data_IF_645929012733
#
_entry.id   IF_645929012733
#
_cell.length_a   1.000
_cell.length_b   1.000
_cell.length_c   1.000
_cell.angle_alpha   90.00
_cell.angle_beta   90.00
_cell.angle_gamma   90.00
#
_symmetry.space_group_name_H-M   'P 1'
#
loop_
_entity.id
_entity.type
_entity.pdbx_description
1 polymer ?
#
# COMPACT_ATOMS: atom_id res chain seq x y z
N UNK A 1 11.75 -9.55 -4.68
CA UNK A 1 12.41 -8.01 -5.44
C UNK A 1 12.61 -8.05 -6.34
N UNK A 2 12.33 -7.03 -7.73
CA UNK A 2 13.21 -6.99 -8.81
C UNK A 2 14.67 -5.98 -8.73
N UNK A 3 15.34 -6.23 -9.33
CA UNK A 3 17.13 -5.19 -9.16
C UNK A 3 16.26 -3.72 -9.21
N UNK A 4 17.41 -3.09 -8.55
CA UNK A 4 16.96 -1.55 -8.66
C UNK A 4 15.36 -1.42 -7.98
N UNK A 5 14.79 -2.05 -6.96
CA UNK A 5 13.51 -2.01 -6.55
C UNK A 5 13.58 -0.72 -5.00
N UNK A 6 14.74 -0.22 -4.02
CA UNK A 6 14.45 0.45 -3.92
C UNK A 6 14.86 1.96 -4.22
N UNK A 7 16.20 1.44 -4.96
CA UNK A 7 15.83 2.88 -6.23
C UNK A 7 15.08 3.49 -6.86
N UNK A 8 14.39 2.31 -7.39
CA UNK A 8 12.36 3.02 -7.92
C UNK A 8 12.13 3.97 -7.39
N UNK A 9 11.87 3.35 -5.58
CA UNK A 9 10.89 3.97 -5.16
C UNK A 9 11.38 5.46 -4.10
N UNK A 10 12.87 5.37 -4.62
CA UNK A 10 13.26 6.99 -3.78
C UNK A 10 13.12 7.61 -4.60
N UNK A 11 13.62 7.14 -5.93
CA UNK A 11 13.55 8.25 -7.24
C UNK A 11 11.55 8.81 -7.08
N UNK A 12 10.92 7.49 -6.68
CA UNK A 12 9.43 8.20 -7.22
C UNK A 12 8.95 9.36 -6.04
N UNK A 13 9.78 8.85 -4.67
CA UNK A 13 9.61 9.50 -3.30
C UNK A 13 10.23 11.24 -3.55
N UNK A 14 11.31 10.81 -3.97
CA UNK A 14 11.90 12.39 -4.64
C UNK A 14 11.44 13.56 -5.57
N UNK A 15 10.39 12.68 -6.11
CA UNK A 15 9.37 13.87 -7.49
C UNK A 15 8.96 14.79 -6.37
N UNK A 16 8.19 14.94 -5.60
CA UNK A 16 7.89 15.74 -4.66
C UNK A 16 8.22 15.88 -3.27
N UNK A 17 8.17 16.65 -2.25
CA UNK A 17 8.40 16.74 -0.84
C UNK A 17 6.91 16.66 -0.15
N UNK A 18 5.77 16.95 -1.54
CA UNK A 18 4.30 16.05 -0.96
C UNK A 18 3.87 15.08 -0.61
N UNK A 19 4.73 13.92 -1.46
CA UNK A 19 5.11 12.35 -1.45
C UNK A 19 5.21 12.35 -0.01
N UNK A 20 3.71 11.44 0.84
CA UNK A 20 4.60 10.27 1.89
C UNK A 20 4.52 9.05 1.75
N UNK A 21 4.14 8.72 0.62
CA UNK A 21 4.04 7.16 0.61
C UNK A 21 4.38 6.73 -0.78
N UNK A 22 4.85 5.60 -0.82
CA UNK A 22 5.41 5.29 -2.75
C UNK A 22 4.85 3.72 -2.13
N UNK A 23 3.84 3.12 -2.71
CA UNK A 23 3.22 2.37 -3.15
C UNK A 23 4.29 1.14 -3.83
N UNK A 24 4.34 0.24 -3.95
CA UNK A 24 5.24 -1.09 -4.87
C UNK A 24 4.09 -1.52 -5.95
N UNK A 25 4.73 -2.22 -7.24
CA UNK A 25 3.54 -3.05 -7.62
C UNK A 25 4.11 -4.69 -7.07
N UNK A 26 3.23 -4.72 -6.25
CA UNK A 26 2.78 -6.12 -6.22
C UNK A 26 2.29 -6.96 -6.84
N UNK A 27 3.22 -7.86 -7.20
CA UNK A 27 2.40 -9.56 -7.99
C UNK A 27 2.77 -10.13 -7.53
N UNK A 28 1.34 -11.62 -7.81
CA UNK A 28 1.15 -12.74 -6.76
C UNK A 28 2.45 -13.40 -7.05
N UNK A 29 3.12 -14.06 -6.00
CA UNK A 29 4.17 -14.83 -6.36
C UNK A 29 4.04 -16.14 -7.14
N UNK A 30 2.79 -17.01 -7.15
CA UNK A 30 2.01 -18.06 -8.05
C UNK A 30 1.77 -18.00 -9.26
N UNK A 31 1.27 -16.73 -9.28
CA UNK A 31 0.58 -16.37 -10.83
C UNK A 31 0.96 -14.70 -10.96
N UNK A 32 2.71 -14.64 -11.88
CA UNK A 32 3.01 -13.83 -12.19
C UNK A 32 2.61 -12.68 -12.95
N UNK A 33 1.62 -12.98 -13.98
CA UNK A 33 1.33 -12.39 -14.68
C UNK A 33 -0.17 -11.58 -13.97
N UNK A 34 -0.69 -12.05 -12.73
CA UNK A 34 -1.67 -11.21 -11.72
C UNK A 34 -0.88 -10.51 -10.76
N UNK A 35 -1.49 -8.80 -10.46
CA UNK A 35 -1.43 -8.02 -9.31
C UNK A 35 -1.86 -8.56 -8.28
N UNK A 36 -1.41 -8.23 -7.26
CA UNK A 36 -1.72 -8.70 -6.03
C UNK A 36 -1.64 -7.35 -4.95
N UNK A 37 -1.22 -6.50 -5.39
CA UNK A 37 -1.48 -4.73 -5.08
C UNK A 37 -1.37 -3.60 -6.23
N UNK A 38 -1.60 -2.81 -6.15
CA UNK A 38 -1.29 -1.33 -7.14
C UNK A 38 -1.25 0.04 -6.07
N UNK A 39 -1.41 -0.27 -4.63
CA UNK A 39 -2.19 0.73 -3.38
C UNK A 39 -3.41 0.46 -3.36
N UNK A 40 -3.21 0.81 -2.06
CA UNK A 40 -4.91 0.99 -1.51
C UNK A 40 -5.81 2.41 -1.81
N UNK A 41 -7.24 1.80 -1.77
CA UNK A 41 -8.42 2.64 -2.32
C UNK A 41 -9.13 2.66 -1.54
N UNK A 42 -10.07 4.00 -1.01
CA UNK A 42 -11.09 4.03 -0.46
C UNK A 42 -12.49 4.82 -0.61
N UNK A 43 -13.20 3.90 -0.40
CA UNK A 43 -14.51 4.67 -1.25
C UNK A 43 -14.94 5.36 -0.32
N UNK A 44 -16.54 6.70 -0.72
CA UNK A 44 -17.32 7.39 0.43
C UNK A 44 -18.26 6.84 1.22
N UNK A 45 -18.05 5.40 0.89
CA UNK A 45 -19.02 4.61 1.70
C UNK A 45 -18.44 3.95 3.36
N UNK A 46 -16.73 4.23 2.99
CA UNK A 46 -16.11 3.53 4.13
C UNK A 46 -15.30 2.10 4.35
N UNK A 47 -15.50 1.76 2.79
CA UNK A 47 -14.43 0.46 2.48
C UNK A 47 -12.76 0.57 1.79
N UNK A 48 -12.41 0.08 2.49
CA UNK A 48 -10.77 0.09 1.76
C UNK A 48 -10.73 -1.39 0.93
N UNK A 49 -10.01 -0.97 -0.16
CA UNK A 49 -9.98 -2.02 -1.14
C UNK A 49 -8.14 -1.82 -1.71
N UNK A 50 -7.92 -3.32 -2.23
CA UNK A 50 -6.60 -3.23 -3.38
C UNK A 50 -7.00 -2.77 -4.05
N UNK A 51 -5.82 -1.96 -4.90
CA UNK A 51 -6.15 -1.59 -6.59
C UNK A 51 -5.62 -2.85 -7.14
N UNK A 52 -5.96 -3.49 -8.28
CA UNK A 52 -5.68 -4.51 -8.98
C UNK A 52 -5.80 -5.83 -8.99
N UNK A 53 -5.55 -6.32 -7.32
CA UNK A 53 -5.84 -7.52 -7.00
C UNK A 53 -6.90 -8.43 -8.11
N UNK A 54 -5.88 -9.39 -8.83
CA UNK A 54 -6.40 -10.33 -9.65
C UNK A 54 -6.28 -9.68 -11.11
N UNK A 55 -6.20 -8.72 -11.02
CA UNK A 55 -6.23 -8.18 -12.98
C UNK A 55 -4.91 -7.91 -13.15
N UNK A 56 -4.73 -8.70 -14.61
CA UNK A 56 -3.23 -8.62 -15.16
C UNK A 56 -2.73 -7.49 -15.00
N UNK A 57 -1.10 -7.83 -14.79
CA UNK A 57 -0.34 -6.74 -14.02
C UNK A 57 0.29 -5.75 -15.33
N UNK A 58 0.20 -6.36 -17.06
CA UNK A 58 0.33 -5.49 -17.57
C UNK A 58 -0.80 -3.81 -18.21
N UNK A 59 -1.43 -4.10 -17.27
CA UNK A 59 -2.52 -2.84 -17.00
C UNK A 59 -2.07 -1.61 -16.17
N UNK A 60 -1.58 -2.12 -15.07
CA UNK A 60 -0.67 -1.19 -14.16
C UNK A 60 0.83 -0.69 -14.36
N UNK A 61 1.11 -0.13 -15.85
CA UNK A 61 2.72 0.53 -15.71
C UNK A 61 2.64 1.82 -15.90
N UNK A 62 1.84 2.49 -14.81
CA UNK A 62 2.14 4.10 -15.30
C UNK A 62 1.71 4.82 -13.63
N UNK A 63 2.09 5.28 -13.01
CA UNK A 63 2.42 5.87 -11.80
C UNK A 63 1.19 6.83 -11.80
N UNK A 64 0.53 6.75 -10.40
CA UNK A 64 -0.67 7.23 -10.08
C UNK A 64 -0.70 7.40 -8.52
N UNK A 65 -1.08 8.94 -8.32
CA UNK A 65 -2.35 9.18 -6.82
C UNK A 65 -2.81 7.45 -6.34
N UNK A 66 -2.69 7.37 -5.39
CA UNK A 66 -3.53 6.29 -4.71
C UNK A 66 -4.12 6.90 -3.57
N UNK A 67 -5.14 6.37 -2.69
CA UNK A 67 -5.34 6.65 -1.61
C UNK A 67 -4.35 6.34 -0.41
N UNK A 68 -3.63 5.13 -0.19
CA UNK A 68 -2.70 4.78 0.55
C UNK A 68 -1.79 3.71 -0.01
N UNK A 69 -0.53 4.00 0.23
CA UNK A 69 0.30 2.56 -0.19
C UNK A 69 -0.19 1.48 0.89
N UNK A 70 -0.35 -0.19 0.18
CA UNK A 70 0.02 -1.12 1.36
C UNK A 70 1.63 -0.89 2.24
N UNK A 71 1.24 -1.45 3.16
CA UNK A 71 2.28 -1.51 3.96
C UNK A 71 3.53 -2.28 4.30
N UNK A 72 2.67 -3.52 3.10
CA UNK A 72 3.37 -4.48 2.66
C UNK A 72 4.54 -4.19 1.92
N UNK A 73 4.58 -3.38 1.02
CA UNK A 73 5.92 -2.96 0.37
C UNK A 73 5.68 -1.80 -0.07
N UNK A 74 6.08 -0.56 0.50
CA UNK A 74 5.72 0.93 0.89
C UNK A 74 7.47 1.18 1.16
N UNK A 75 7.86 2.52 1.12
CA UNK A 75 7.86 3.30 1.52
C UNK A 75 7.45 4.67 1.99
N UNK A 76 7.84 5.37 3.16
CA UNK A 76 7.06 6.20 3.90
C UNK A 76 8.31 7.73 4.23
N UNK A 77 8.03 8.80 4.18
CA UNK A 77 8.56 9.93 4.10
C UNK A 77 8.56 10.13 5.84
N UNK A 78 9.67 9.71 6.34
CA UNK A 78 9.76 10.20 8.00
C UNK A 78 9.47 11.18 8.57
N UNK A 79 9.74 12.27 7.60
CA UNK A 79 9.40 14.16 8.72
C UNK A 79 7.93 13.95 8.31
N UNK A 80 7.23 13.42 7.83
CA UNK A 80 5.90 13.99 7.54
C UNK A 80 5.01 12.84 9.17
N UNK A 81 5.67 11.99 9.24
CA UNK A 81 5.27 11.42 10.32
C UNK A 81 4.93 12.10 11.58
N UNK A 82 6.08 13.39 11.70
CA UNK A 82 6.22 14.00 13.24
C UNK A 82 4.87 14.96 13.17
N UNK A 83 4.48 15.09 11.54
CA UNK A 83 3.45 15.97 11.71
C UNK A 83 2.00 14.83 12.13
N UNK A 84 2.20 14.10 11.26
CA UNK A 84 0.38 13.37 11.18
C UNK A 84 0.53 12.36 12.23
N UNK A 85 1.49 12.01 13.32
CA UNK A 85 1.48 10.89 13.84
C UNK A 85 2.16 9.43 13.07
N UNK A 86 2.58 8.60 14.23
CA UNK A 86 3.15 7.70 13.62
C UNK A 86 1.62 6.47 13.32
N UNK A 87 2.16 5.28 13.13
CA UNK A 87 1.18 3.58 13.15
C UNK A 87 0.37 3.57 14.26
N UNK A 88 -0.92 4.30 14.62
CA UNK A 88 -1.50 3.80 15.62
C UNK A 88 -1.10 2.49 16.03
N UNK A 89 -1.02 2.15 17.52
CA UNK A 89 -0.49 0.74 17.94
C UNK A 89 -2.34 0.52 18.37
N UNK A 90 -3.34 0.66 18.32
CA UNK A 90 -4.52 0.04 18.31
C UNK A 90 -4.84 -1.03 17.09
N UNK A 91 -3.88 -0.86 16.27
CA UNK A 91 -3.97 -1.46 15.13
C UNK A 91 -2.77 -2.32 15.06
N UNK A 92 -3.52 -3.29 15.57
CA UNK A 92 -2.48 -4.51 15.40
C UNK A 92 -2.00 -5.10 14.13
N UNK A 93 -2.85 -5.53 13.23
CA UNK A 93 -2.22 -5.57 11.89
C UNK A 93 -3.85 -5.32 11.28
N UNK A 94 -3.87 -4.92 9.70
CA UNK A 94 -4.80 -4.60 8.85
C UNK A 94 -5.25 -3.02 9.50
N UNK A 95 -5.45 -2.44 8.24
CA UNK A 95 -6.46 -0.84 8.41
C UNK A 95 -5.33 0.20 8.72
N UNK A 96 -4.03 -0.02 9.47
CA UNK A 96 -3.29 0.67 9.80
C UNK A 96 -2.63 1.76 8.76
N UNK A 97 -2.32 1.14 7.41
CA UNK A 97 -2.07 2.06 6.41
C UNK A 97 -3.06 2.75 5.38
N UNK A 98 -4.36 2.19 5.61
CA UNK A 98 -4.75 3.14 5.59
C UNK A 98 -5.20 4.37 5.99
N UNK A 99 -5.33 4.06 7.71
CA UNK A 99 -5.30 4.99 9.09
C UNK A 99 -4.10 6.09 8.55
N UNK A 100 -3.30 5.70 8.37
CA UNK A 100 -2.02 6.57 8.34
C UNK A 100 -1.78 7.43 6.84
N UNK A 101 -2.38 6.42 5.54
CA UNK A 101 -2.43 7.49 4.51
C UNK A 101 -3.39 8.28 4.48
N UNK A 102 -4.56 8.21 5.04
CA UNK A 102 -5.85 9.25 5.46
C UNK A 102 -5.17 10.50 6.19
N UNK A 103 -4.69 10.19 6.92
CA UNK A 103 -4.18 11.21 7.56
C UNK A 103 -3.26 12.29 6.64
N UNK A 104 -1.97 10.98 6.39
CA UNK A 104 -1.51 12.34 5.31
C UNK A 104 -2.31 12.95 4.21
N UNK A 105 -3.16 12.46 3.46
CA UNK A 105 -4.44 13.13 2.82
C UNK A 105 -4.86 14.63 3.45
N UNK A 106 -5.07 14.23 4.48
CA UNK A 106 -6.05 15.12 5.51
C UNK A 106 -5.00 16.78 5.25
N UNK A 107 -3.72 16.43 5.71
CA UNK A 107 -2.76 17.03 5.56
C UNK A 107 -2.09 18.06 4.34
N UNK A 108 -2.76 17.17 3.27
CA UNK A 108 -2.24 17.51 1.92
C UNK A 108 -1.40 16.97 1.41
N UNK A 109 -0.64 15.73 2.02
CA UNK A 109 0.37 15.13 1.21
C UNK A 109 -0.52 13.69 0.41
N UNK A 110 0.80 13.39 -0.70
CA UNK A 110 0.43 12.15 -1.55
C UNK A 110 0.90 10.80 -1.19
N UNK A 111 0.27 10.00 -1.48
CA UNK A 111 0.44 8.88 -1.79
C UNK A 111 0.16 8.48 -3.24
N UNK A 112 1.57 7.46 -3.38
CA UNK A 112 1.59 7.51 -5.27
C UNK A 112 2.02 5.98 -5.02
N UNK A 113 1.91 5.52 -6.67
CA UNK A 113 2.09 4.20 -6.55
C UNK A 113 3.22 4.00 -7.90
N UNK A 114 4.15 3.25 -7.58
CA UNK A 114 5.23 3.14 -8.64
C UNK A 114 5.62 1.84 -9.23
N UNK A 115 5.11 2.03 -10.58
CA UNK A 115 5.08 0.48 -11.21
C UNK A 115 6.64 -0.20 -11.58
N UNK A 116 7.50 1.02 -11.60
CA UNK A 116 9.01 0.40 -11.37
C UNK A 116 9.91 -0.32 -10.60
N UNK A 117 9.44 -0.20 -9.60
CA UNK A 117 9.22 -0.86 -8.06
C UNK A 117 8.30 -2.27 -7.60
N UNK A 118 9.08 -3.22 -8.55
CA UNK A 118 8.23 -4.54 -8.36
C UNK A 118 8.85 -5.57 -7.20
N UNK A 119 7.70 -6.20 -7.08
CA UNK A 119 7.85 -7.55 -5.32
C UNK A 119 6.68 -8.32 -5.69
N UNK A 120 7.33 -9.80 -5.97
CA UNK A 120 6.63 -10.63 -5.74
C UNK A 120 6.25 -10.88 -4.11
N UNK A 121 4.78 -10.94 -4.31
CA UNK A 121 4.05 -11.25 -3.14
C UNK A 121 3.16 -12.58 -2.26
N UNK A 122 3.33 -13.21 -1.70
CA UNK A 122 2.61 -14.44 -1.17
C UNK A 122 1.79 -13.68 -0.23
N UNK A 123 0.35 -13.34 -0.67
CA UNK A 123 -0.85 -13.04 -0.25
C UNK A 123 -1.04 -13.73 0.92
N UNK A 124 -1.10 -13.54 2.14
CA UNK A 124 -1.39 -14.07 3.44
C UNK A 124 -0.77 -15.24 3.64
N UNK A 125 0.88 -14.83 3.55
CA UNK A 125 1.79 -15.95 3.59
C UNK A 125 1.57 -16.23 5.64
N UNK A 126 2.03 -15.42 5.87
CA UNK A 126 1.66 -15.34 7.34
C UNK A 126 0.17 -15.47 8.21
N UNK A 127 -0.38 -15.04 7.93
CA UNK A 127 -2.12 -14.73 8.47
C UNK A 127 -3.18 -16.74 7.99
N UNK A 128 -2.37 -17.25 6.56
CA UNK A 128 -3.38 -18.29 6.56
C UNK A 128 -4.28 -17.44 5.06
N UNK A 129 -5.37 -18.21 5.20
CA UNK A 129 -6.78 -18.03 4.22
C UNK A 129 -7.10 -16.29 3.95
N UNK A 130 -7.42 -15.44 2.77
CA UNK A 130 -8.21 -14.39 2.29
C UNK A 130 -8.76 -14.26 3.49
N UNK A 131 -9.99 -15.42 4.00
CA UNK A 131 -11.18 -15.30 5.31
C UNK A 131 -11.10 -16.22 5.76
N UNK A 132 -10.17 -15.69 6.97
CA UNK A 132 -10.41 -16.28 8.34
C UNK A 132 -11.11 -15.29 9.41
N UNK A 133 -11.10 -16.24 10.68
CA UNK A 133 -12.16 -15.87 11.76
C UNK A 133 -10.69 -14.72 12.67
N UNK A 134 -9.92 -14.92 12.48
CA UNK A 134 -8.61 -13.98 12.77
C UNK A 134 -8.66 -12.34 12.07
N UNK A 135 -8.67 -12.16 10.77
CA UNK A 135 -8.92 -11.02 10.01
C UNK A 135 -9.79 -10.35 10.21
N UNK A 136 -11.28 -11.35 10.43
CA UNK A 136 -12.66 -10.65 10.19
C UNK A 136 -12.88 -10.03 12.17
N UNK A 137 -12.05 -10.76 13.15
CA UNK A 137 -12.37 -10.42 13.86
C UNK A 137 -11.20 -8.78 14.32
N UNK A 138 -10.09 -8.89 13.86
CA UNK A 138 -9.08 -7.53 13.88
C UNK A 138 -10.12 -6.59 12.70
N UNK A 139 -10.64 -6.85 11.76
CA UNK A 139 -11.45 -5.83 11.20
C UNK A 139 -12.53 -4.67 11.52
N UNK A 140 -12.93 -5.93 12.70
CA UNK A 140 -14.38 -5.43 13.23
C UNK A 140 -14.10 -5.29 14.69
N UNK A 141 -13.49 -5.09 16.08
CA UNK A 141 -13.00 -4.06 16.60
C UNK A 141 -12.54 -2.84 16.51
N UNK A 142 -12.30 -2.34 15.35
CA UNK A 142 -11.72 -1.33 15.38
C UNK A 142 -13.18 -0.47 15.09
#
# INVERSE_FOLDING_TARGET
MAPHYVEALERAMDRSEKIFSVSSKMIQMYHPDLMDDAGDMYSVLGWAFQRGVGRPEKLYKKSCRVFTACAGAAIYRREVFETIGYFDEMHFAYLEDIDVGYRAKLYGYDNVFCPEAVVYHVGSGTSGSKYNSFKVKLCREE
#
